data_IF_208673442596
#
_entry.id   IF_208673442596
#
_cell.length_a   1.000
_cell.length_b   1.000
_cell.length_c   1.000
_cell.angle_alpha   90.00
_cell.angle_beta   90.00
_cell.angle_gamma   90.00
#
_symmetry.space_group_name_H-M   'P 1'
#
loop_
_entity.id
_entity.type
_entity.pdbx_description
1 polymer ?
#
# COMPACT_ATOMS: atom_id res chain seq x y z
N UNK A 1 8.94 -22.80 -1.32
CA UNK A 1 8.53 -21.72 -0.76
C UNK A 1 9.48 -21.09 -1.57
N UNK A 2 8.61 -19.76 -2.26
CA UNK A 2 9.70 -18.97 -3.17
C UNK A 2 10.09 -17.62 -2.29
N UNK A 3 11.17 -17.00 -2.22
CA UNK A 3 11.66 -16.10 -1.69
C UNK A 3 11.21 -14.66 -1.92
N UNK A 4 10.42 -14.07 -0.87
CA UNK A 4 9.62 -13.07 -1.32
C UNK A 4 10.37 -11.80 -1.61
N UNK A 5 11.67 -11.06 -0.71
CA UNK A 5 12.35 -9.86 -0.32
C UNK A 5 13.39 -9.53 -1.59
N UNK A 6 13.40 -10.66 -2.46
CA UNK A 6 14.91 -10.11 -3.83
C UNK A 6 14.00 -10.97 -4.52
N UNK A 7 14.38 -9.90 -6.04
CA UNK A 7 13.85 -10.64 -7.33
C UNK A 7 14.92 -11.30 -7.85
N UNK A 8 14.89 -12.83 -7.09
CA UNK A 8 16.10 -13.70 -7.67
C UNK A 8 15.01 -14.52 -8.30
N UNK A 9 15.67 -15.45 -9.15
CA UNK A 9 14.99 -16.71 -10.12
C UNK A 9 15.45 -16.47 -11.47
N UNK A 10 14.64 -17.83 -12.05
CA UNK A 10 14.45 -18.04 -13.68
C UNK A 10 13.80 -16.71 -14.53
N UNK A 11 14.14 -16.67 -16.00
CA UNK A 11 14.23 -16.25 -16.58
C UNK A 11 13.71 -14.35 -16.25
N UNK A 12 14.08 -14.13 -15.20
CA UNK A 12 13.84 -12.15 -14.78
C UNK A 12 14.72 -11.64 -15.42
N UNK A 13 14.48 -10.37 -15.93
CA UNK A 13 15.32 -9.33 -16.34
C UNK A 13 14.97 -8.21 -16.39
N UNK A 14 15.29 -7.05 -15.49
CA UNK A 14 15.06 -5.96 -14.88
C UNK A 14 15.98 -4.85 -16.11
N UNK A 15 15.25 -4.21 -16.65
CA UNK A 15 15.57 -3.25 -17.85
C UNK A 15 15.36 -2.35 -17.35
N UNK A 16 16.24 -0.98 -16.86
CA UNK A 16 16.06 -0.01 -16.42
C UNK A 16 16.57 1.55 -18.17
N UNK A 17 15.74 2.43 -18.68
CA UNK A 17 15.80 3.59 -19.79
C UNK A 17 15.43 4.72 -18.78
N UNK A 18 15.86 5.79 -19.59
CA UNK A 18 15.13 6.91 -19.27
C UNK A 18 14.04 6.84 -17.88
N UNK A 19 14.13 6.67 -17.14
CA UNK A 19 13.57 6.32 -16.03
C UNK A 19 12.57 5.45 -15.61
N UNK A 20 12.37 4.78 -16.70
CA UNK A 20 11.08 4.03 -17.04
C UNK A 20 12.10 2.36 -16.29
N UNK A 21 11.54 1.81 -15.42
CA UNK A 21 11.69 0.17 -15.31
C UNK A 21 10.85 -0.33 -15.55
N UNK A 22 11.52 -2.11 -16.23
CA UNK A 22 10.58 -3.15 -16.96
C UNK A 22 11.37 -4.26 -15.94
N UNK A 23 10.25 -4.63 -15.49
CA UNK A 23 10.34 -6.07 -14.81
C UNK A 23 9.88 -7.43 -15.80
N UNK A 24 10.80 -7.89 -17.05
CA UNK A 24 10.39 -8.81 -17.73
C UNK A 24 10.50 -10.37 -17.30
N UNK A 25 9.67 -11.02 -17.30
CA UNK A 25 9.62 -12.72 -16.65
C UNK A 25 9.31 -13.49 -18.23
N UNK A 26 10.23 -14.20 -18.62
CA UNK A 26 10.47 -14.94 -19.95
C UNK A 26 10.33 -13.47 -21.00
N UNK A 27 9.61 -13.79 -21.75
CA UNK A 27 9.11 -12.90 -22.90
C UNK A 27 7.61 -12.10 -23.13
N UNK A 28 7.47 -11.83 -21.45
CA UNK A 28 6.87 -10.77 -20.92
C UNK A 28 7.08 -9.67 -20.25
N UNK A 29 6.65 -8.37 -20.18
CA UNK A 29 6.71 -7.25 -19.28
C UNK A 29 5.84 -7.59 -18.30
N UNK A 30 5.94 -8.60 -17.06
CA UNK A 30 5.05 -8.17 -16.07
C UNK A 30 5.28 -7.09 -15.20
N UNK A 31 5.96 -5.95 -15.02
CA UNK A 31 5.65 -4.83 -14.84
C UNK A 31 6.63 -4.00 -14.75
N UNK A 32 5.96 -2.78 -15.26
CA UNK A 32 6.94 -1.86 -15.95
C UNK A 32 6.36 -0.28 -15.22
N UNK A 33 6.92 0.39 -14.67
CA UNK A 33 6.46 1.57 -13.72
C UNK A 33 7.57 2.53 -14.20
N UNK A 34 7.17 3.47 -13.51
CA UNK A 34 8.07 5.08 -13.86
C UNK A 34 7.71 5.78 -12.61
N UNK A 35 8.06 7.26 -12.36
CA UNK A 35 7.75 8.11 -11.33
C UNK A 35 5.96 8.02 -11.70
N UNK A 36 5.39 8.08 -12.52
CA UNK A 36 4.13 8.58 -12.51
C UNK A 36 3.27 7.60 -12.69
N UNK A 37 3.55 6.06 -13.03
CA UNK A 37 2.04 5.43 -13.58
C UNK A 37 3.32 3.78 -13.46
N UNK A 38 2.31 2.92 -13.06
CA UNK A 38 2.72 1.62 -12.86
C UNK A 38 1.76 0.78 -13.41
N UNK A 39 2.13 -0.12 -14.77
CA UNK A 39 1.51 -1.02 -15.25
C UNK A 39 1.73 -2.53 -14.64
N UNK A 40 0.73 -3.65 -14.61
CA UNK A 40 1.34 -4.52 -14.72
C UNK A 40 0.49 -5.57 -15.78
N UNK A 41 1.12 -6.26 -16.06
CA UNK A 41 0.69 -7.23 -17.12
C UNK A 41 0.76 -8.71 -17.17
N UNK A 42 -0.35 -9.61 -16.77
CA UNK A 42 -0.21 -11.02 -17.11
C UNK A 42 0.28 -12.22 -18.11
N UNK A 43 0.23 -11.03 -19.53
CA UNK A 43 1.24 -11.97 -20.38
C UNK A 43 -0.17 -12.86 -20.86
N UNK A 44 -1.21 -12.84 -20.36
CA UNK A 44 -2.48 -13.63 -20.47
C UNK A 44 -2.85 -15.04 -19.79
N UNK A 45 -1.55 -15.08 -18.87
CA UNK A 45 -1.51 -16.48 -18.06
C UNK A 45 -1.48 -15.51 -16.93
N UNK A 46 -2.28 -16.08 -15.98
CA UNK A 46 -2.57 -15.59 -14.63
C UNK A 46 -1.92 -16.73 -13.74
N UNK A 47 -0.47 -16.92 -13.56
CA UNK A 47 0.04 -18.07 -12.83
C UNK A 47 0.92 -17.51 -11.45
N UNK A 48 0.83 -18.13 -10.83
CA UNK A 48 0.96 -18.10 -9.56
C UNK A 48 2.74 -17.57 -9.29
N UNK A 49 3.44 -17.65 -10.22
CA UNK A 49 4.99 -16.75 -10.53
C UNK A 49 4.60 -15.91 -11.40
N UNK A 50 3.80 -15.43 -11.70
CA UNK A 50 3.66 -14.19 -12.08
C UNK A 50 3.17 -13.07 -11.25
N UNK A 51 2.31 -13.81 -10.28
CA UNK A 51 1.93 -12.44 -9.07
C UNK A 51 3.11 -12.78 -7.88
N UNK A 52 4.29 -13.69 -7.72
CA UNK A 52 5.04 -13.71 -7.31
C UNK A 52 6.05 -12.51 -7.31
N UNK A 53 6.35 -12.82 -8.87
CA UNK A 53 7.22 -11.85 -9.69
C UNK A 53 6.66 -9.95 -9.46
N UNK A 54 5.77 -10.09 -9.42
CA UNK A 54 4.62 -8.75 -8.92
C UNK A 54 4.86 -8.23 -8.05
N UNK A 55 4.49 -9.05 -6.90
CA UNK A 55 4.70 -8.82 -4.65
C UNK A 55 5.95 -8.37 -5.14
N UNK A 56 7.41 -9.48 -5.51
CA UNK A 56 8.75 -9.25 -5.34
C UNK A 56 8.96 -8.22 -5.77
N UNK A 57 8.80 -7.51 -7.06
CA UNK A 57 8.93 -6.30 -7.25
C UNK A 57 8.27 -4.90 -6.60
N UNK A 58 7.06 -4.92 -6.45
CA UNK A 58 6.53 -3.79 -5.41
C UNK A 58 7.31 -3.77 -3.88
N UNK A 59 7.76 -5.30 -3.54
CA UNK A 59 8.90 -4.97 -2.10
C UNK A 59 9.85 -4.57 -2.34
N UNK A 60 10.56 -4.66 -3.46
CA UNK A 60 11.77 -4.25 -3.87
C UNK A 60 12.39 -2.67 -4.48
N UNK A 61 10.98 -2.15 -4.96
CA UNK A 61 10.91 -0.97 -5.32
C UNK A 61 9.89 0.11 -4.25
N UNK A 62 9.50 -0.44 -3.72
CA UNK A 62 8.39 0.21 -2.44
C UNK A 62 7.32 0.62 -3.20
N UNK A 63 6.69 0.34 -4.39
CA UNK A 63 5.61 0.68 -5.04
C UNK A 63 4.07 0.55 -4.44
N UNK A 64 4.33 0.21 -3.31
CA UNK A 64 2.88 0.42 -2.43
C UNK A 64 1.69 -0.28 -3.18
N UNK A 65 1.66 -1.44 -3.93
CA UNK A 65 1.08 -2.38 -4.23
C UNK A 65 0.99 -3.80 -3.85
N UNK A 66 -0.32 -4.58 -4.06
CA UNK A 66 0.56 -6.41 -3.41
C UNK A 66 -1.02 -6.61 -4.48
N UNK A 67 -0.36 -7.87 -5.32
CA UNK A 67 -1.19 -8.81 -6.36
C UNK A 67 -1.53 -9.77 -5.51
N UNK A 68 -2.83 -10.50 -4.70
CA UNK A 68 -3.49 -11.66 -4.39
C UNK A 68 -4.46 -12.10 -5.31
N UNK A 69 -4.96 -13.57 -5.17
CA UNK A 69 -5.59 -14.33 -5.56
C UNK A 69 -6.68 -15.03 -4.65
N UNK A 70 -7.84 -14.41 -5.22
CA UNK A 70 -9.38 -15.44 -4.47
C UNK A 70 -10.58 -15.41 -5.39
N UNK A 71 -10.82 -16.90 -5.07
CA UNK A 71 -11.96 -17.46 -5.86
C UNK A 71 -11.41 -17.61 -7.23
N UNK A 72 -10.02 -17.90 -7.82
CA UNK A 72 -9.46 -18.10 -9.33
C UNK A 72 -9.72 -16.36 -9.73
N UNK A 73 -10.23 -14.98 -8.90
CA UNK A 73 -9.82 -13.84 -9.76
C UNK A 73 -8.69 -13.24 -9.38
N UNK A 74 -8.30 -12.33 -9.63
CA UNK A 74 -7.00 -11.36 -9.07
C UNK A 74 -7.12 -10.08 -8.94
N UNK A 75 -6.65 -9.90 -7.82
CA UNK A 75 -7.00 -8.57 -6.81
C UNK A 75 -5.79 -8.37 -6.75
N UNK A 76 -5.80 -6.40 -7.07
CA UNK A 76 -4.68 -5.46 -7.17
C UNK A 76 -4.95 -4.75 -5.64
N UNK A 77 -4.18 -5.00 -4.70
CA UNK A 77 -4.34 -4.09 -3.38
C UNK A 77 -3.38 -2.76 -3.81
N UNK A 78 -3.52 -1.47 -3.04
CA UNK A 78 -2.97 -0.22 -3.18
C UNK A 78 -3.65 0.02 -2.17
N UNK A 79 -2.31 1.49 -1.89
CA UNK A 79 -3.24 2.48 -0.98
C UNK A 79 -4.06 3.21 -1.01
N UNK A 80 -5.02 3.39 -2.03
CA UNK A 80 -6.41 3.85 -2.73
C UNK A 80 -7.46 2.64 -2.58
N UNK A 81 -7.30 1.64 -2.67
CA UNK A 81 -8.43 0.48 -2.62
C UNK A 81 -7.75 -0.79 -3.47
N UNK A 82 -8.53 -1.95 -3.32
CA UNK A 82 -8.31 -2.99 -3.62
C UNK A 82 -9.28 -3.31 -5.32
N UNK A 83 -9.09 -3.39 -6.22
CA UNK A 83 -9.40 -3.19 -7.57
C UNK A 83 -9.33 -5.43 -8.26
N UNK A 84 -9.98 -5.60 -9.00
CA UNK A 84 -10.38 -6.54 -9.69
C UNK A 84 -9.53 -6.73 -11.25
N UNK A 85 -8.35 -7.58 -10.82
CA UNK A 85 -7.79 -7.51 -12.42
C UNK A 85 -8.09 -8.14 -13.26
N UNK A 86 -9.21 -8.10 -14.14
CA UNK A 86 -9.97 -8.81 -15.48
C UNK A 86 -9.40 -8.58 -16.35
N UNK A 87 -8.62 -7.74 -16.68
CA UNK A 87 -7.87 -8.09 -17.93
C UNK A 87 -6.92 -8.56 -18.09
N UNK A 88 -5.84 -8.88 -19.07
CA UNK A 88 -4.83 -8.74 -18.95
C UNK A 88 -3.79 -8.01 -18.41
N UNK A 89 -3.95 -6.69 -18.89
CA UNK A 89 -3.41 -5.13 -18.20
C UNK A 89 -4.09 -4.47 -17.21
N UNK A 90 -3.29 -4.06 -16.13
CA UNK A 90 -4.17 -3.26 -14.91
C UNK A 90 -3.30 -1.45 -15.27
N UNK A 91 -3.55 -0.83 -15.18
CA UNK A 91 -3.03 0.59 -14.97
C UNK A 91 -2.89 0.93 -14.00
N UNK A 92 -2.06 1.72 -12.71
CA UNK A 92 -2.42 2.43 -11.72
C UNK A 92 -1.43 3.97 -11.59
N UNK A 93 -2.41 4.73 -11.37
CA UNK A 93 -1.90 5.95 -11.64
C UNK A 93 -1.29 6.48 -9.94
N UNK A 94 -0.07 7.12 -9.85
CA UNK A 94 0.51 6.96 -8.96
C UNK A 94 0.26 8.47 -8.33
N UNK A 95 -0.24 9.51 -8.90
CA UNK A 95 0.31 11.07 -8.76
C UNK A 95 -1.01 11.32 -8.28
N UNK A 96 -2.24 10.54 -8.56
CA UNK A 96 -4.03 10.46 -8.07
C UNK A 96 -4.04 9.80 -6.28
N UNK A 97 -3.36 8.95 -5.76
CA UNK A 97 -2.77 8.90 -4.75
C UNK A 97 -1.93 9.45 -3.56
N UNK A 98 -1.63 10.83 -3.98
CA UNK A 98 -1.12 11.93 -2.97
C UNK A 98 -2.29 12.56 -2.05
N UNK A 99 -3.57 12.93 -2.89
CA UNK A 99 -4.65 13.98 -2.94
C UNK A 99 -5.75 13.11 -2.22
N UNK A 100 -6.00 11.79 -1.69
CA UNK A 100 -7.03 11.67 -0.85
C UNK A 100 -6.95 11.66 0.31
N UNK A 101 -5.37 12.05 1.13
CA UNK A 101 -5.05 12.21 2.45
C UNK A 101 -5.37 13.71 2.56
N UNK A 102 -5.79 13.87 2.16
CA UNK A 102 -5.82 16.30 2.08
C UNK A 102 -7.65 16.37 2.37
N UNK A 103 -8.29 15.75 1.80
CA UNK A 103 -9.67 15.25 1.91
C UNK A 103 -10.67 15.49 3.20
N UNK A 104 -9.92 14.63 3.68
CA UNK A 104 -10.75 13.83 4.90
C UNK A 104 -10.07 14.58 6.37
N UNK A 105 -9.69 15.12 6.78
CA UNK A 105 -9.00 16.19 7.40
C UNK A 105 -9.62 17.39 7.63
N UNK A 106 -10.39 17.78 7.12
CA UNK A 106 -11.41 19.31 7.69
C UNK A 106 -12.60 19.46 8.16
N UNK A 107 -13.22 17.99 8.62
CA UNK A 107 -14.07 17.47 9.61
C UNK A 107 -13.48 17.25 10.73
N UNK A 108 -13.34 18.52 11.89
CA UNK A 108 -13.41 18.61 12.85
C UNK A 108 -11.85 18.46 13.68
N UNK A 109 -10.96 19.51 14.05
CA UNK A 109 -10.12 19.84 15.27
C UNK A 109 -10.81 19.84 16.57
N UNK A 110 -10.18 18.34 16.97
CA UNK A 110 -10.99 18.89 19.26
C UNK A 110 -9.55 19.76 19.64
N UNK A 111 -9.97 21.07 20.35
CA UNK A 111 -8.96 21.57 20.49
C UNK A 111 -7.64 20.70 21.57
N UNK A 112 -6.78 20.57 21.17
CA UNK A 112 -6.14 20.07 22.44
C UNK A 112 -5.47 20.76 23.65
N UNK A 113 -6.57 20.54 24.67
CA UNK A 113 -6.25 21.32 25.99
C UNK A 113 -5.13 20.00 26.10
N UNK A 114 -4.29 21.23 26.60
CA UNK A 114 -2.86 20.64 27.57
C UNK A 114 -3.24 19.74 28.84
N UNK A 115 -2.75 18.49 28.27
CA UNK A 115 -1.97 17.58 29.57
C UNK A 115 -0.74 18.00 30.04
N UNK A 116 -1.06 18.95 30.89
CA UNK A 116 -0.09 19.20 32.19
C UNK A 116 0.16 17.71 33.00
N UNK A 117 0.67 16.97 33.24
CA UNK A 117 1.12 16.29 34.33
C UNK A 117 1.49 17.35 35.78
N UNK A 118 2.00 16.98 36.61
CA UNK A 118 2.42 17.64 38.09
C UNK A 118 0.59 18.06 38.40
N UNK A 119 0.04 16.96 39.10
CA UNK A 119 0.18 17.29 40.67
C UNK A 119 -0.46 16.20 41.63
N UNK A 120 0.12 16.05 42.60
CA UNK A 120 -0.03 15.24 43.61
C UNK A 120 -0.57 15.22 44.85
N UNK A 121 -1.45 14.34 44.72
CA UNK A 121 -1.98 14.58 46.47
C UNK A 121 -2.12 15.83 47.51
N UNK A 122 -2.96 16.13 47.98
CA UNK A 122 -3.05 16.56 49.16
C UNK A 122 -5.06 16.17 49.66
N UNK A 123 -5.45 15.04 50.59
CA UNK A 123 -6.09 15.37 51.73
C UNK A 123 -6.70 16.20 51.90
N UNK A 124 -8.13 15.40 52.21
CA UNK A 124 -9.44 15.42 53.52
C UNK A 124 -9.71 17.13 53.83
N UNK A 125 -10.88 17.05 53.59
CA UNK A 125 -12.02 17.87 54.48
C UNK A 125 -12.67 18.04 54.36
N UNK A 126 -14.09 17.69 55.14
CA UNK A 126 -15.19 17.52 55.77
C UNK A 126 -16.60 19.07 54.96
N UNK A 127 -17.30 18.36 54.46
CA UNK A 127 -18.67 19.54 54.27
C UNK A 127 -20.32 18.60 55.22
N UNK A 128 -19.93 19.19 56.65
CA UNK A 128 -21.31 19.62 56.88
C UNK A 128 -22.34 20.00 56.34
N UNK A 129 -23.68 19.08 56.28
CA UNK A 129 -24.43 19.56 55.91
C UNK A 129 -25.67 19.95 57.05
N UNK A 130 -26.12 20.90 57.77
CA UNK A 130 -27.22 20.41 58.45
C UNK A 130 -28.99 20.49 57.70
N UNK A 131 -29.23 19.33 58.59
CA UNK A 131 -31.00 19.05 58.80
C UNK A 131 -31.46 20.11 58.92
N UNK A 132 -32.65 20.98 58.23
CA UNK A 132 -33.57 21.18 58.34
C UNK A 132 -35.09 20.25 58.33
#
# INVERSE_FOLDING_TARGET
>A
MTQTWKIRGRATRITTENGTTRVRYHDTDVVVFDDETIMLNTGGWRTVTTKTRMNQTANQYDLGFSVYQKNFEWFVQTAAGTWLMDGRTFSINRRTQRSTLCLAAERGRPTRRRRSAWDWDNSGVILDTPKL
#
